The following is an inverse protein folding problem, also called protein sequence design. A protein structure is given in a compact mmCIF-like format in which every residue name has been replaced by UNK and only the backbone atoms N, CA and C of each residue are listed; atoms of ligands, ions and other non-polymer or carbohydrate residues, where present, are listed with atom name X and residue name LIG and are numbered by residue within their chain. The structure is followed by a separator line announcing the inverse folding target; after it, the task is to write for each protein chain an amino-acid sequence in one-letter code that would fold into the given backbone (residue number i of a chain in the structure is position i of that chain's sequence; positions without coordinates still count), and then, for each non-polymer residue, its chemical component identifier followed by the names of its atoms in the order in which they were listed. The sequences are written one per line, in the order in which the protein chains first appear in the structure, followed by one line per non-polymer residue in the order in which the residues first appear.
data_IF_871506625812
#
_entry.id   IF_871506625812
#
_cell.length_a   1.000
_cell.length_b   1.000
_cell.length_c   1.000
_cell.angle_alpha   90.00
_cell.angle_beta   90.00
_cell.angle_gamma   90.00
#
_symmetry.space_group_name_H-M   'P 1'
#
loop_
_entity.id
_entity.type
_entity.pdbx_description
1 polymer ?
#
# COMPACT_ATOMS: atom_id res chain seq x y z
N UNK A 1 -7.55 -0.73 -28.96
CA UNK A 1 -6.92 -0.52 -27.79
C UNK A 1 -7.78 -1.16 -26.60
N UNK A 2 -7.19 -2.03 -25.81
CA UNK A 2 -7.43 -2.48 -24.72
C UNK A 2 -7.74 -1.64 -23.15
N UNK A 3 -8.97 -1.84 -22.67
CA UNK A 3 -9.07 -0.80 -21.81
C UNK A 3 -9.39 -1.67 -20.22
N UNK A 4 -7.87 -1.90 -19.44
CA UNK A 4 -7.85 -2.84 -18.43
C UNK A 4 -8.32 -1.40 -17.33
N UNK A 5 -8.96 -2.45 -16.26
CA UNK A 5 -8.98 -1.24 -15.13
C UNK A 5 -8.54 -2.31 -14.16
N UNK A 6 -7.63 -1.08 -13.16
CA UNK A 6 -7.50 -1.37 -11.83
C UNK A 6 -8.31 -1.78 -10.73
N UNK A 7 -8.66 -3.21 -10.15
CA UNK A 7 -9.49 -3.51 -9.16
C UNK A 7 -8.86 -2.72 -7.89
N UNK A 8 -8.04 -4.09 -7.33
CA UNK A 8 -7.33 -3.77 -6.19
C UNK A 8 -5.86 -4.30 -6.27
N UNK A 9 -5.03 -3.99 -4.79
CA UNK A 9 -3.60 -5.19 -4.80
C UNK A 9 -3.68 -5.95 -3.69
N UNK A 10 -4.00 -7.19 -4.42
CA UNK A 10 -4.01 -8.52 -3.05
C UNK A 10 -3.02 -8.65 -2.57
N UNK A 11 -2.66 -8.65 -1.11
CA UNK A 11 -1.75 -8.58 -0.44
C UNK A 11 -2.07 -10.08 0.65
N UNK A 12 -1.01 -10.96 0.51
CA UNK A 12 -1.34 -12.33 1.75
C UNK A 12 -0.11 -11.57 2.55
N UNK A 13 -0.05 -10.93 4.05
CA UNK A 13 0.65 -10.23 4.73
C UNK A 13 1.37 -11.72 5.36
N UNK A 14 2.64 -11.71 5.56
CA UNK A 14 3.43 -12.53 6.56
C UNK A 14 2.80 -12.64 8.51
N UNK A 15 1.98 -11.11 8.55
CA UNK A 15 1.62 -10.50 9.97
C UNK A 15 0.73 -9.63 9.37
N UNK A 16 -0.63 -10.37 9.63
CA UNK A 16 -1.73 -9.92 9.65
C UNK A 16 -2.28 -8.69 10.01
N UNK A 17 -2.31 -8.64 11.01
CA UNK A 17 -2.58 -7.65 12.44
C UNK A 17 -1.29 -6.63 12.35
N UNK A 18 -0.43 -6.86 11.87
CA UNK A 18 0.77 -5.83 11.84
C UNK A 18 0.69 -5.00 10.35
N UNK A 19 0.41 -5.68 9.65
CA UNK A 19 -0.04 -4.94 8.05
C UNK A 19 -1.09 -4.53 8.05
N UNK A 20 -2.18 -4.78 9.01
CA UNK A 20 -3.79 -4.16 9.30
C UNK A 20 -3.63 -2.71 9.49
N UNK A 21 -2.43 -2.79 11.09
CA UNK A 21 -2.19 -1.40 11.57
C UNK A 21 -1.51 -0.41 10.78
N UNK A 22 -0.55 -0.78 10.13
CA UNK A 22 0.16 0.11 9.23
C UNK A 22 -0.56 0.96 8.07
N UNK A 23 -2.26 -0.07 7.40
CA UNK A 23 -2.81 1.06 6.34
C UNK A 23 -3.75 1.40 6.70
N UNK A 24 -3.91 0.91 8.18
CA UNK A 24 -5.14 2.16 9.06
C UNK A 24 -4.48 2.83 9.74
N UNK A 25 -3.53 2.57 10.44
CA UNK A 25 -3.02 3.63 11.79
C UNK A 25 -1.90 4.42 10.98
N UNK A 26 -1.52 3.86 10.25
CA UNK A 26 0.19 5.08 9.40
C UNK A 26 -0.69 5.79 8.81
N UNK A 27 -1.31 4.77 7.30
CA UNK A 27 -1.68 5.72 6.34
C UNK A 27 -3.03 6.47 6.85
N UNK A 28 -3.92 5.54 7.38
CA UNK A 28 -5.12 6.40 7.66
C UNK A 28 -6.43 5.63 6.56
N UNK A 29 -6.25 4.59 6.00
CA UNK A 29 -6.56 4.48 5.16
C UNK A 29 -8.43 3.83 5.95
N UNK A 30 -9.15 3.78 5.01
CA UNK A 30 -10.49 3.33 5.49
C UNK A 30 -10.73 1.74 5.17
N UNK A 31 -11.65 0.73 6.44
CA UNK A 31 -11.97 -0.20 6.16
C UNK A 31 -13.38 -0.33 5.16
N UNK A 32 -13.51 -1.11 4.01
CA UNK A 32 -14.48 -0.88 3.24
C UNK A 32 -15.05 -2.28 3.92
N UNK A 33 -14.66 -3.17 4.02
CA UNK A 33 -15.13 -4.54 4.82
C UNK A 33 -14.23 -6.05 5.64
N UNK A 34 -14.17 -6.40 6.23
CA UNK A 34 -13.83 -7.33 6.73
C UNK A 34 -14.47 -8.65 7.08
N UNK A 35 -13.65 -9.87 7.06
CA UNK A 35 -14.05 -10.94 6.72
C UNK A 35 -13.34 -12.45 7.43
N UNK A 36 -14.12 -13.10 8.08
CA UNK A 36 -13.67 -14.15 8.29
C UNK A 36 -14.14 -15.85 7.83
N UNK A 37 -12.92 -16.36 6.95
CA UNK A 37 -13.52 -17.12 6.19
C UNK A 37 -13.76 -18.51 7.04
N UNK A 38 -14.25 -19.47 6.29
CA UNK A 38 -14.74 -21.32 6.99
C UNK A 38 -13.75 -21.58 7.40
N UNK A 39 -12.40 -21.57 7.40
CA UNK A 39 -10.90 -22.01 7.91
C UNK A 39 -10.45 -20.97 9.57
N UNK A 40 -11.41 -19.71 9.64
CA UNK A 40 -11.11 -18.81 10.43
C UNK A 40 -10.60 -18.00 10.40
N UNK A 41 -9.51 -17.64 8.75
CA UNK A 41 -8.83 -17.04 8.47
C UNK A 41 -9.66 -15.46 7.53
N UNK A 42 -8.51 -14.57 8.01
CA UNK A 42 -8.87 -12.94 8.08
C UNK A 42 -8.54 -12.39 7.01
N UNK A 43 -9.59 -11.41 6.73
CA UNK A 43 -9.36 -10.26 5.53
C UNK A 43 -9.84 -9.32 5.37
N UNK A 44 -9.37 -8.16 5.49
CA UNK A 44 -9.80 -6.88 5.35
C UNK A 44 -9.86 -6.07 3.58
N UNK A 45 -10.60 -5.49 3.27
CA UNK A 45 -10.41 -4.63 2.04
C UNK A 45 -10.49 -3.08 2.74
N UNK A 46 -9.59 -2.17 2.42
CA UNK A 46 -9.01 -0.97 2.48
C UNK A 46 -9.11 0.10 1.86
N UNK A 47 -9.49 1.02 1.90
CA UNK A 47 -9.80 1.99 0.46
C UNK A 47 -9.09 3.30 0.66
N UNK A 48 -8.06 3.99 0.23
CA UNK A 48 -7.44 5.05 0.09
C UNK A 48 -7.75 6.19 -0.43
N UNK A 49 -8.75 6.21 -1.11
CA UNK A 49 -9.49 6.75 -2.34
C UNK A 49 -9.28 6.45 -3.53
N UNK A 50 -7.95 7.03 -4.48
CA UNK A 50 -8.33 6.00 -5.64
C UNK A 50 -7.78 4.50 -5.80
N UNK A 51 -7.32 3.59 -4.28
CA UNK A 51 -6.65 3.17 -4.11
C UNK A 51 -7.49 1.82 -3.23
N UNK A 52 -7.30 0.60 -4.17
CA UNK A 52 -7.74 -0.57 -2.68
C UNK A 52 -7.01 -1.63 -2.84
N UNK A 53 -6.87 -2.12 -1.36
CA UNK A 53 -5.87 -3.21 -0.95
C UNK A 53 -6.62 -3.99 -0.04
N UNK A 54 -6.52 -5.01 -0.59
CA UNK A 54 -7.04 -6.37 -0.18
C UNK A 54 -6.40 -7.25 1.02
N UNK A 55 -6.09 -7.57 1.84
CA UNK A 55 -5.01 -8.17 2.94
C UNK A 55 -5.71 -9.16 3.34
N UNK A 56 -5.07 -10.66 3.05
CA UNK A 56 -5.94 -11.88 3.60
C UNK A 56 -4.45 -12.58 4.09
N UNK A 57 -5.03 -13.23 5.22
CA UNK A 57 -4.37 -14.49 5.80
C UNK A 57 -4.20 -15.66 4.88
N UNK A 58 -5.28 -16.19 4.04
CA UNK A 58 -5.10 -16.69 3.52
C UNK A 58 -4.55 -16.43 1.67
N UNK A 59 -3.25 -16.87 0.89
CA UNK A 59 -3.62 -16.80 -0.84
C UNK A 59 -4.97 -16.94 -1.10
N UNK A 60 -5.18 -15.67 -1.82
CA UNK A 60 -6.40 -15.22 -2.57
C UNK A 60 -6.39 -17.50 -3.74
N UNK A 61 -5.46 -17.37 -3.76
CA UNK A 61 -5.62 -19.11 -4.50
C UNK A 61 -4.40 -19.52 -4.40
N UNK A 62 -4.56 -20.49 -3.61
CA UNK A 62 -3.88 -21.96 -2.68
C UNK A 62 -2.65 -22.39 -4.05
N UNK A 63 -3.20 -22.66 -5.24
CA UNK A 63 -3.03 -23.15 -6.45
C UNK A 63 -1.52 -22.60 -7.21
N UNK A 64 -1.59 -21.03 -7.10
CA UNK A 64 -0.46 -20.06 -7.57
C UNK A 64 0.47 -19.98 -6.96
N UNK A 65 1.36 -20.49 -7.29
CA UNK A 65 2.67 -20.24 -6.70
C UNK A 65 3.26 -18.54 -7.51
N UNK A 66 3.85 -17.48 -7.03
CA UNK A 66 4.50 -16.63 -7.29
C UNK A 66 6.06 -16.85 -7.35
N UNK A 67 6.74 -17.02 -8.49
CA UNK A 67 8.00 -17.62 -8.41
C UNK A 67 8.58 -16.40 -8.00
N UNK A 68 8.47 -15.17 -8.19
CA UNK A 68 9.59 -14.30 -7.20
C UNK A 68 8.54 -13.53 -5.98
N UNK A 69 8.36 -14.12 -5.18
CA UNK A 69 7.70 -13.90 -3.89
C UNK A 69 8.46 -13.44 -3.29
N UNK A 70 9.78 -13.57 -2.57
CA UNK A 70 11.05 -13.42 -2.18
C UNK A 70 10.87 -11.36 -2.13
N UNK A 71 10.26 -11.20 -3.61
CA UNK A 71 10.43 -9.69 -3.78
C UNK A 71 9.29 -8.80 -3.73
N UNK A 72 9.79 -7.74 -2.96
CA UNK A 72 8.54 -7.12 -2.91
C UNK A 72 8.05 -5.80 -3.69
N UNK A 73 6.49 -5.75 -3.89
CA UNK A 73 6.01 -4.43 -4.87
C UNK A 73 6.58 -3.19 -4.24
N UNK A 74 7.13 -2.34 -5.25
CA UNK A 74 6.77 -0.70 -5.08
C UNK A 74 5.65 -0.18 -5.49
N UNK A 75 4.67 0.32 -4.51
CA UNK A 75 3.26 1.22 -5.09
C UNK A 75 3.76 2.39 -5.16
N UNK A 76 3.29 2.91 -6.36
CA UNK A 76 3.34 4.85 -6.56
C UNK A 76 2.32 5.27 -6.51
N UNK A 77 1.95 6.20 -5.41
CA UNK A 77 0.52 6.73 -5.50
C UNK A 77 1.03 8.28 -5.67
N UNK A 78 -0.68 8.71 -6.64
CA UNK A 78 0.02 10.64 -7.00
C UNK A 78 -0.97 10.93 -5.93
N UNK A 79 -0.15 11.95 -5.43
CA UNK A 79 -0.53 12.46 -4.23
C UNK A 79 -0.66 13.84 -4.70
N UNK A 80 -1.51 15.15 -4.10
CA UNK A 80 -1.43 16.57 -4.75
C UNK A 80 -0.50 17.77 -3.49
N UNK A 81 -0.40 17.05 -2.28
CA UNK A 81 0.78 17.87 -1.88
C UNK A 81 1.82 16.82 -0.39
N UNK A 82 2.98 16.49 -0.77
CA UNK A 82 4.12 15.37 -0.25
C UNK A 82 3.98 15.67 1.08
N UNK A 83 4.45 16.99 1.05
CA UNK A 83 4.93 17.98 2.65
C UNK A 83 3.90 17.76 3.60
N UNK A 84 2.08 18.03 3.01
CA UNK A 84 0.89 17.54 3.66
C UNK A 84 0.64 16.98 3.97
N UNK A 85 1.21 15.67 3.11
CA UNK A 85 0.59 14.24 3.52
C UNK A 85 1.84 13.57 4.30
N UNK A 86 2.88 14.00 3.97
CA UNK A 86 3.78 13.12 5.49
C UNK A 86 3.37 14.00 6.86
N UNK A 87 2.93 14.79 6.65
CA UNK A 87 2.77 15.66 8.32
C UNK A 87 1.69 14.61 9.23
N UNK A 88 0.88 13.93 8.12
CA UNK A 88 -0.22 13.53 8.73
C UNK A 88 0.18 11.61 8.80
N UNK A 89 1.94 11.40 8.48
CA UNK A 89 2.03 10.39 8.93
C UNK A 89 3.13 10.17 10.31
N UNK A 90 2.67 9.12 10.94
CA UNK A 90 3.51 9.34 12.33
C UNK A 90 4.77 9.06 12.12
N UNK A 91 5.55 9.48 13.08
CA UNK A 91 7.27 9.10 12.86
C UNK A 91 7.40 7.46 13.37
N UNK A 92 8.51 6.62 12.88
CA UNK A 92 8.68 5.80 13.14
C UNK A 92 9.47 5.10 12.12
N UNK A 93 9.63 3.88 11.97
CA UNK A 93 10.82 2.78 11.09
C UNK A 93 10.56 2.34 9.92
N UNK A 94 8.47 2.85 9.58
CA UNK A 94 8.43 2.35 8.32
C UNK A 94 8.53 3.91 7.51
N UNK A 95 9.15 4.67 7.73
CA UNK A 95 10.29 5.83 6.59
C UNK A 95 10.84 5.71 6.63
N UNK A 96 11.59 5.44 5.03
CA UNK A 96 12.45 5.35 4.28
C UNK A 96 12.86 5.96 3.81
N UNK A 97 12.36 7.26 3.31
CA UNK A 97 12.59 8.41 2.74
C UNK A 97 11.57 9.86 3.15
N UNK A 98 12.54 10.53 3.52
CA UNK A 98 11.45 11.89 3.62
C UNK A 98 11.54 12.55 2.83
N UNK A 99 10.46 13.56 2.67
CA UNK A 99 9.85 14.45 1.35
C UNK A 99 11.21 15.05 0.65
N UNK A 100 11.27 14.83 -0.29
CA UNK A 100 12.83 15.24 -0.91
C UNK A 100 12.33 15.24 -2.82
N UNK A 101 13.05 16.20 -3.31
CA UNK A 101 12.61 16.31 -4.84
C UNK A 101 13.88 15.41 -5.40
N UNK A 102 12.79 14.66 -6.04
CA UNK A 102 13.56 13.26 -7.17
C UNK A 102 13.83 14.28 -8.28
N UNK A 103 14.49 13.42 -9.37
CA UNK A 103 14.92 13.51 -10.19
C UNK A 103 14.20 13.53 -11.49
N UNK A 104 13.07 12.68 -10.93
CA UNK A 104 11.23 12.81 -12.16
C UNK A 104 10.74 14.05 -12.17
N UNK A 105 11.14 15.04 -11.19
CA UNK A 105 10.26 16.28 -10.88
C UNK A 105 9.52 16.61 -10.13
N UNK A 106 9.73 15.08 -9.36
CA UNK A 106 8.68 15.45 -8.42
C UNK A 106 9.23 15.64 -6.55
N UNK A 107 8.18 15.54 -5.90
CA UNK A 107 8.47 15.90 -4.60
C UNK A 107 7.77 14.54 -4.01
N UNK A 108 8.66 13.79 -3.32
CA UNK A 108 8.21 12.20 -2.53
C UNK A 108 8.85 11.86 -1.47
N UNK A 109 8.04 11.12 -1.20
CA UNK A 109 8.33 10.37 0.20
C UNK A 109 8.25 8.84 0.08
N UNK A 110 8.81 7.84 1.06
CA UNK A 110 8.49 6.49 0.72
C UNK A 110 8.64 6.22 1.87
N UNK A 111 7.44 4.86 1.75
CA UNK A 111 7.47 4.64 3.27
C UNK A 111 7.46 3.14 2.95
N UNK A 112 7.89 1.70 4.40
CA UNK A 112 7.65 0.77 4.19
C UNK A 112 6.38 -0.08 4.91
N UNK A 113 6.17 -1.20 4.50
CA UNK A 113 4.96 -1.90 5.21
C UNK A 113 5.80 -2.88 6.18
N UNK A 114 5.28 -4.11 7.08
CA UNK A 114 5.66 -4.53 7.42
C UNK A 114 6.29 -5.56 6.84
N UNK A 115 5.99 -5.49 5.23
CA UNK A 115 6.46 -7.12 4.63
C UNK A 115 7.92 -6.63 3.87
N UNK A 116 8.18 -5.26 3.52
CA UNK A 116 8.79 -4.23 3.28
C UNK A 116 8.07 -4.32 1.98
N UNK A 117 7.14 -4.27 1.41
CA UNK A 117 6.74 -3.62 0.38
C UNK A 117 7.17 -1.96 0.39
N UNK A 118 6.77 -1.28 -1.04
CA UNK A 118 7.64 0.41 -0.71
C UNK A 118 6.29 0.90 -1.26
N UNK A 119 6.03 2.24 -0.74
CA UNK A 119 4.69 2.60 -1.06
C UNK A 119 5.80 4.13 -0.99
N UNK A 120 5.49 4.82 -2.07
CA UNK A 120 5.86 6.05 -3.07
C UNK A 120 5.27 7.06 -3.10
N UNK A 121 4.89 7.94 -2.64
CA UNK A 121 3.93 8.97 -2.57
C UNK A 121 4.30 10.13 -3.42
N UNK A 122 3.98 10.12 -4.79
CA UNK A 122 4.64 11.19 -5.66
C UNK A 122 3.96 12.36 -5.67
N UNK A 123 4.12 13.77 -5.84
CA UNK A 123 3.87 15.07 -5.72
C UNK A 123 4.47 15.10 -7.01
N UNK A 124 3.68 15.57 -8.23
CA UNK A 124 4.04 15.83 -9.70
C UNK A 124 4.29 17.31 -9.82
N UNK A 125 5.07 17.85 -9.71
CA UNK A 125 5.27 19.38 -9.82
C UNK A 125 5.48 19.90 -11.32
N UNK A 126 5.39 19.23 -12.35
CA UNK A 126 5.59 19.78 -13.62
C UNK A 126 4.38 18.76 -14.11
N UNK A 127 3.49 18.93 -13.74
CA UNK A 127 2.23 18.70 -14.74
C UNK A 127 1.70 19.56 -15.90
N UNK A 128 1.50 18.86 -17.18
CA UNK A 128 1.35 19.39 -18.22
C UNK A 128 -0.05 19.54 -18.50
#
# INVERSE_FOLDING_TARGET
MVADRFENLFICPSDFNASRRFYVDVLGWQIISEWTDNHGKKGVTLNGGAVRVVLAESPEDATIQNPNAPHAATLHLDIHDADKRFAQIPAGEHIVQSPHDNERGARSFVLRDPDGNLIAFDEMRQRS
#
